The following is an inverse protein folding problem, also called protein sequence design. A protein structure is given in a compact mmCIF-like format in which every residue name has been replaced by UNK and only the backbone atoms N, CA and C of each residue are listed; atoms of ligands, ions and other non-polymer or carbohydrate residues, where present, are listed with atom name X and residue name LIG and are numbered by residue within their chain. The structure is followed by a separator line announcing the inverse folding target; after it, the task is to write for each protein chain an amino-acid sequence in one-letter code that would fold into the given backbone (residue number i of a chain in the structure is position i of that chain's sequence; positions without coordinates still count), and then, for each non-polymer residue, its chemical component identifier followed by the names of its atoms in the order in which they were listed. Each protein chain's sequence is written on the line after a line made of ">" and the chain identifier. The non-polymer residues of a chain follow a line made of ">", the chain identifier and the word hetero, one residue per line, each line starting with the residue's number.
data_IF_495904724774
#
_entry.id   IF_495904724774
#
_cell.length_a   1.000
_cell.length_b   1.000
_cell.length_c   1.000
_cell.angle_alpha   90.00
_cell.angle_beta   90.00
_cell.angle_gamma   90.00
#
_symmetry.space_group_name_H-M   'P 1'
#
loop_
_entity.id
_entity.type
_entity.pdbx_description
1 polymer ?
#
# COMPACT_ATOMS: atom_id res chain seq x y z
N UNK A 1 7.04 22.40 23.11
CA UNK A 1 5.93 23.38 23.14
C UNK A 1 5.15 23.13 23.73
N UNK A 2 4.62 23.74 25.13
CA UNK A 2 3.31 23.78 25.98
C UNK A 2 1.84 23.56 25.14
N UNK A 3 1.33 23.06 25.91
CA UNK A 3 0.04 22.82 25.52
C UNK A 3 -0.73 24.19 24.95
N UNK A 4 -2.00 24.15 23.60
CA UNK A 4 -2.56 25.26 23.42
C UNK A 4 -3.32 25.40 24.63
N UNK A 5 -3.97 26.68 24.69
CA UNK A 5 -5.26 26.55 25.73
C UNK A 5 -6.77 25.39 25.27
N UNK A 6 -7.01 24.69 26.23
CA UNK A 6 -7.78 23.91 25.56
C UNK A 6 -7.24 22.11 25.09
N UNK A 7 -6.25 22.55 25.21
CA UNK A 7 -5.86 21.40 24.08
C UNK A 7 -5.06 20.01 25.66
N UNK A 8 -6.20 18.40 25.12
CA UNK A 8 -6.11 17.58 26.02
C UNK A 8 -4.69 17.05 25.93
N UNK A 9 -4.10 16.55 26.75
CA UNK A 9 -2.68 15.24 26.59
C UNK A 9 -3.03 14.23 25.37
N UNK A 10 -4.51 13.56 25.99
CA UNK A 10 -4.81 12.99 25.33
C UNK A 10 -5.04 12.78 23.48
N UNK A 11 -5.56 14.36 23.62
CA UNK A 11 -5.65 14.38 21.91
C UNK A 11 -4.39 14.69 21.24
N UNK A 12 -3.05 15.56 21.98
CA UNK A 12 -2.14 15.28 21.41
C UNK A 12 -1.42 14.01 21.10
N UNK A 13 -1.67 13.35 22.15
CA UNK A 13 -0.78 11.84 22.06
C UNK A 13 -1.26 10.52 20.79
N UNK A 14 -2.96 11.23 20.93
CA UNK A 14 -3.67 10.22 19.74
C UNK A 14 -2.86 10.86 18.03
N UNK A 15 -2.95 12.18 18.10
CA UNK A 15 -1.92 13.03 16.90
C UNK A 15 -0.92 12.61 16.86
N UNK A 16 0.03 12.41 17.57
CA UNK A 16 1.15 11.99 17.65
C UNK A 16 1.41 10.10 16.83
N UNK A 17 0.52 9.68 17.55
CA UNK A 17 0.58 8.05 17.30
C UNK A 17 -0.05 7.95 15.55
N UNK A 18 -1.29 9.03 15.03
CA UNK A 18 -1.77 8.99 14.03
C UNK A 18 -0.51 9.87 12.99
N UNK A 19 -0.08 10.81 13.12
CA UNK A 19 0.88 11.46 12.57
C UNK A 19 2.73 10.06 12.55
N UNK A 20 2.73 9.42 13.46
CA UNK A 20 3.87 8.43 13.29
C UNK A 20 3.46 7.59 12.40
N UNK A 21 2.28 6.92 12.56
CA UNK A 21 1.47 5.91 11.61
C UNK A 21 1.84 6.30 9.77
N UNK A 22 1.09 7.72 9.42
CA UNK A 22 1.98 8.14 8.21
C UNK A 22 3.00 7.79 7.61
N UNK A 23 4.16 8.68 8.56
CA UNK A 23 5.36 8.45 8.54
C UNK A 23 6.12 6.71 8.34
N UNK A 24 5.23 5.79 9.03
CA UNK A 24 5.62 4.10 8.93
C UNK A 24 5.57 3.78 7.86
N UNK A 25 4.28 4.54 6.68
CA UNK A 25 4.02 3.92 5.36
C UNK A 25 5.24 4.07 4.94
N UNK A 26 5.89 5.02 4.59
CA UNK A 26 7.22 5.50 4.03
C UNK A 26 8.39 4.25 4.60
N UNK A 27 8.50 4.22 5.40
CA UNK A 27 9.82 3.05 6.27
C UNK A 27 9.21 1.88 6.06
N UNK A 28 7.89 1.34 5.94
CA UNK A 28 7.12 -0.03 5.34
C UNK A 28 7.90 0.22 3.79
N UNK A 29 7.71 0.75 2.74
CA UNK A 29 7.77 0.95 1.39
C UNK A 29 8.91 0.70 1.54
N UNK A 30 9.92 1.56 1.89
CA UNK A 30 11.28 2.05 1.24
C UNK A 30 12.34 1.10 2.30
N UNK A 31 11.51 -0.07 3.21
CA UNK A 31 12.62 -0.97 4.15
C UNK A 31 13.08 -2.24 3.25
N UNK A 32 12.89 -2.50 2.49
CA UNK A 32 13.20 -3.41 1.08
C UNK A 32 14.17 -3.03 0.49
N UNK A 33 13.95 -2.23 -0.30
CA UNK A 33 15.12 -1.40 -0.92
C UNK A 33 16.07 -1.39 -0.07
N UNK A 34 15.97 -0.35 0.85
CA UNK A 34 17.13 0.06 1.77
C UNK A 34 17.50 -1.00 2.38
N UNK A 35 16.82 -1.74 2.91
CA UNK A 35 17.52 -3.23 4.08
C UNK A 35 18.79 -4.38 2.56
N UNK A 36 17.83 -4.83 1.78
CA UNK A 36 19.01 -5.27 0.91
C UNK A 36 20.08 -4.80 0.26
N UNK A 37 20.43 -3.60 -0.24
CA UNK A 37 21.03 -2.61 -0.37
C UNK A 37 22.22 -2.67 0.54
N UNK A 38 21.57 -2.39 1.45
CA UNK A 38 22.58 -2.14 3.08
C UNK A 38 23.01 -3.92 3.24
N UNK A 39 22.27 -4.88 3.15
CA UNK A 39 22.69 -6.19 3.26
C UNK A 39 24.11 -7.03 2.32
N UNK A 40 23.61 -5.96 1.25
CA UNK A 40 24.92 -6.12 -0.11
C UNK A 40 25.92 -6.01 0.26
N UNK A 41 26.13 -4.40 0.62
CA UNK A 41 27.53 -4.14 0.94
C UNK A 41 28.15 -4.70 2.40
N UNK A 42 27.29 -5.63 3.07
CA UNK A 42 28.02 -6.17 3.87
C UNK A 42 28.35 -5.44 5.08
N UNK A 43 29.68 -6.21 5.90
CA UNK A 43 29.94 -5.88 7.37
C UNK A 43 28.94 -5.22 8.28
N UNK A 44 29.05 -3.76 8.74
CA UNK A 44 28.21 -2.92 9.43
C UNK A 44 26.84 -2.40 8.72
N UNK A 45 26.72 -2.99 7.15
CA UNK A 45 25.47 -2.63 6.64
C UNK A 45 24.54 -3.60 6.71
N UNK A 46 24.93 -4.82 7.06
CA UNK A 46 24.09 -5.99 7.78
C UNK A 46 23.40 -5.50 9.32
N UNK A 47 24.16 -4.43 10.10
CA UNK A 47 23.37 -4.67 11.56
C UNK A 47 22.42 -3.44 10.72
N UNK A 48 22.79 -2.55 10.09
CA UNK A 48 22.14 -1.46 9.79
C UNK A 48 20.74 -1.85 9.14
N UNK A 49 20.67 -3.64 8.46
CA UNK A 49 19.60 -3.80 8.07
C UNK A 49 18.34 -4.18 8.81
N UNK A 50 19.68 -4.91 10.21
CA UNK A 50 18.46 -5.58 10.92
C UNK A 50 17.97 -4.68 12.19
N UNK A 51 18.34 -3.93 12.08
CA UNK A 51 18.16 -2.42 12.74
C UNK A 51 16.93 -1.34 12.17
N UNK A 52 16.62 -1.54 10.82
CA UNK A 52 15.76 -1.20 10.13
C UNK A 52 14.67 -1.46 10.59
N UNK A 53 14.57 -3.16 9.96
CA UNK A 53 13.78 -3.85 10.35
C UNK A 53 13.07 -4.17 11.92
N UNK A 54 13.77 -4.30 12.43
CA UNK A 54 13.66 -3.90 13.85
C UNK A 54 12.43 -2.43 14.41
N UNK A 55 13.74 -1.76 13.19
CA UNK A 55 12.56 -0.05 13.80
C UNK A 55 11.33 0.12 12.82
N UNK A 56 11.18 -0.53 11.92
CA UNK A 56 9.77 -1.09 11.25
C UNK A 56 8.59 -1.95 12.21
N UNK A 57 9.15 -2.96 12.23
CA UNK A 57 8.34 -3.59 13.19
C UNK A 57 7.87 -3.39 14.87
N UNK A 58 8.86 -2.21 15.40
CA UNK A 58 8.61 -0.89 16.66
C UNK A 58 7.56 -0.01 16.29
N UNK A 59 7.98 0.62 15.04
CA UNK A 59 6.43 1.46 15.03
C UNK A 59 5.30 1.15 14.52
N UNK A 60 5.61 -0.08 13.64
CA UNK A 60 4.20 -1.06 13.48
C UNK A 60 3.52 -0.86 14.38
N UNK A 61 4.01 -1.63 15.93
CA UNK A 61 3.37 -2.03 17.00
C UNK A 61 2.57 -1.04 17.34
N UNK A 62 3.91 -0.05 17.90
CA UNK A 62 3.32 1.06 18.96
C UNK A 62 2.38 2.11 17.81
N UNK A 63 2.01 2.30 16.14
CA UNK A 63 1.23 2.74 15.77
C UNK A 63 0.00 2.38 15.27
N UNK A 64 -0.31 0.59 15.86
CA UNK A 64 -1.41 -0.24 15.74
C UNK A 64 -1.31 -0.14 14.27
N UNK A 65 -0.75 -0.33 13.25
CA UNK A 65 -0.79 -0.10 11.80
C UNK A 65 -0.37 -1.22 10.95
N UNK A 66 -1.97 -2.09 11.15
CA UNK A 66 -1.83 -3.36 11.01
C UNK A 66 -1.38 -3.86 9.42
N UNK A 67 -2.04 -3.29 8.53
CA UNK A 67 -1.40 -2.97 7.21
C UNK A 67 -0.22 -2.67 6.69
N UNK A 68 0.81 -1.90 7.28
CA UNK A 68 2.16 -1.78 7.46
C UNK A 68 3.34 -3.32 7.91
N UNK A 69 2.50 -3.87 8.85
CA UNK A 69 3.05 -5.10 9.34
C UNK A 69 2.72 -6.30 8.37
N UNK A 70 1.09 -6.25 7.38
CA UNK A 70 1.31 -7.17 6.87
C UNK A 70 2.11 -7.02 5.40
N UNK A 71 2.28 -5.66 4.79
CA UNK A 71 3.05 -5.56 3.81
C UNK A 71 4.37 -6.12 4.23
N UNK A 72 5.15 -5.59 5.21
CA UNK A 72 6.61 -6.37 5.47
C UNK A 72 6.51 -7.89 5.24
N UNK A 73 5.65 -8.66 5.98
CA UNK A 73 5.27 -9.94 5.73
C UNK A 73 5.57 -10.28 4.43
N UNK A 74 4.22 -10.22 3.44
CA UNK A 74 4.06 -10.01 1.94
C UNK A 74 5.44 -10.01 1.60
N UNK A 75 5.92 -8.58 1.87
CA UNK A 75 7.56 -8.69 0.84
C UNK A 75 8.67 -9.62 1.22
N UNK A 76 8.18 -9.46 2.80
CA UNK A 76 9.58 -10.99 3.42
C UNK A 76 8.95 -12.45 2.32
N UNK A 77 8.01 -12.35 2.70
CA UNK A 77 7.80 -14.07 1.42
C UNK A 77 7.68 -14.05 0.26
N UNK A 78 8.05 -12.70 -0.44
CA UNK A 78 7.49 -12.82 -1.52
C UNK A 78 9.31 -12.56 -2.23
N UNK A 79 10.50 -12.30 -1.20
CA UNK A 79 11.54 -11.98 -1.58
C UNK A 79 12.12 -13.44 -0.83
N UNK A 80 11.77 -14.16 -0.43
CA UNK A 80 12.13 -15.61 -0.09
C UNK A 80 12.12 -16.28 -1.36
N UNK A 81 10.82 -16.38 -1.87
CA UNK A 81 10.18 -16.77 -3.33
C UNK A 81 11.41 -16.05 -4.38
N UNK A 82 11.64 -15.25 -4.08
CA UNK A 82 12.69 -14.08 -5.36
C UNK A 82 14.13 -14.82 -5.09
N UNK A 83 14.49 -15.39 -4.29
CA UNK A 83 15.90 -15.07 -3.77
C UNK A 83 16.38 -16.63 -4.55
N UNK A 84 15.24 -17.89 -4.46
CA UNK A 84 15.49 -19.25 -5.66
C UNK A 84 14.82 -18.53 -6.81
N UNK A 85 13.68 -17.75 -7.08
CA UNK A 85 13.01 -17.53 -8.14
C UNK A 85 12.45 -16.09 -8.46
N UNK A 86 13.96 -15.43 -8.61
CA UNK A 86 13.66 -14.03 -8.92
C UNK A 86 12.15 -13.49 -9.79
N UNK A 87 12.80 -14.66 -11.05
CA UNK A 87 11.90 -13.81 -12.07
C UNK A 87 10.57 -14.26 -11.68
N UNK A 88 10.22 -15.08 -11.34
CA UNK A 88 9.07 -15.84 -10.80
C UNK A 88 8.23 -14.73 -9.63
N UNK A 89 9.00 -14.56 -8.75
CA UNK A 89 8.81 -13.75 -7.46
C UNK A 89 8.42 -12.57 -8.27
N UNK A 90 9.01 -11.54 -9.24
CA UNK A 90 8.46 -10.30 -9.87
C UNK A 90 7.45 -10.47 -10.89
N UNK A 91 6.64 -11.88 -11.52
CA UNK A 91 5.36 -12.12 -12.15
C UNK A 91 5.00 -12.05 -11.25
N UNK A 92 4.79 -12.73 -9.93
CA UNK A 92 4.17 -12.83 -9.17
C UNK A 92 3.00 -11.31 -8.08
N UNK A 93 4.23 -10.92 -7.93
CA UNK A 93 4.41 -10.02 -7.43
C UNK A 93 3.51 -8.29 -8.07
N UNK A 94 3.66 -8.48 -9.40
CA UNK A 94 2.87 -7.40 -10.25
C UNK A 94 1.45 -7.94 -10.72
N UNK A 95 1.05 -9.56 -10.74
CA UNK A 95 -0.16 -10.59 -10.86
C UNK A 95 -1.13 -10.50 -9.69
N UNK A 96 -0.47 -9.88 -8.61
CA UNK A 96 -0.76 -9.74 -7.21
C UNK A 96 -1.73 -8.20 -7.32
N UNK A 97 -0.74 -7.70 -8.02
CA UNK A 97 -1.02 -6.20 -7.96
C UNK A 97 -2.31 -5.83 -8.90
N UNK A 98 -1.91 -6.36 -9.87
CA UNK A 98 -3.17 -6.85 -11.44
C UNK A 98 -4.34 -6.93 -10.50
N UNK A 99 -4.65 -8.08 -10.07
CA UNK A 99 -5.73 -9.35 -9.26
C UNK A 99 -6.36 -8.24 -7.85
N UNK A 100 -5.23 -7.11 -7.60
CA UNK A 100 -6.23 -6.55 -6.30
C UNK A 100 -7.16 -5.64 -6.72
N UNK A 101 -6.00 -4.53 -8.27
CA UNK A 101 -6.62 -3.75 -8.92
C UNK A 101 -7.95 -4.17 -9.58
N UNK A 102 -7.85 -5.06 -10.26
CA UNK A 102 -9.23 -5.57 -10.90
C UNK A 102 -10.03 -5.98 -10.25
N UNK A 103 -9.79 -6.66 -9.30
CA UNK A 103 -10.83 -7.50 -8.23
C UNK A 103 -11.82 -6.34 -7.48
N UNK A 104 -11.16 -5.48 -6.84
CA UNK A 104 -11.70 -4.54 -6.11
C UNK A 104 -13.24 -4.37 -6.24
N UNK A 105 -13.86 -4.21 -7.28
CA UNK A 105 -15.53 -4.16 -7.01
C UNK A 105 -16.33 -5.15 -5.88
N UNK A 106 -15.52 -6.64 -6.43
CA UNK A 106 -15.48 -7.35 -5.63
C UNK A 106 -15.50 -7.65 -3.98
N UNK A 107 -14.15 -6.65 -3.64
CA UNK A 107 -14.31 -6.40 -2.30
C UNK A 107 -15.25 -5.15 -1.87
N UNK A 108 -15.91 -4.34 -2.65
CA UNK A 108 -16.62 -3.19 -2.48
C UNK A 108 -17.91 -3.70 -2.56
N UNK A 109 -18.21 -5.21 -3.01
CA UNK A 109 -19.51 -6.02 -3.02
C UNK A 109 -19.58 -6.90 -1.80
N UNK A 110 -19.18 -7.36 -1.79
CA UNK A 110 -18.72 -8.19 0.26
C UNK A 110 -18.61 -7.36 1.08
N UNK A 111 -18.36 -6.14 0.75
CA UNK A 111 -18.27 -4.65 2.27
C UNK A 111 -20.07 -4.16 1.74
N UNK A 112 -20.42 -4.11 0.93
CA UNK A 112 -21.91 -3.97 0.97
C UNK A 112 -22.53 -4.90 1.28
N UNK A 113 -22.20 -6.29 1.01
CA UNK A 113 -23.47 -7.77 1.87
C UNK A 113 -22.86 -7.74 3.40
N UNK A 114 -22.01 -7.47 4.04
CA UNK A 114 -21.74 -7.11 5.72
C UNK A 114 -23.09 -6.21 6.60
N UNK A 115 -23.75 -7.41 7.53
CA UNK A 115 -24.56 -6.67 8.12
C UNK A 115 -23.98 -6.04 9.24
N UNK A 116 -24.90 -4.91 9.56
CA UNK A 116 -24.90 -3.41 10.35
C UNK A 116 -24.60 -4.55 11.68
N UNK A 117 -25.13 -5.33 12.50
CA UNK A 117 -24.15 -6.43 13.37
C UNK A 117 -22.97 -6.99 13.53
N UNK A 118 -22.85 -7.51 11.96
CA UNK A 118 -21.32 -7.60 11.75
C UNK A 118 -20.48 -6.60 11.85
N UNK A 119 -21.00 -5.24 10.95
CA UNK A 119 -19.84 -4.34 10.82
C UNK A 119 -19.33 -3.66 12.35
N UNK A 120 -20.46 -3.73 13.09
CA UNK A 120 -19.76 -3.08 14.45
C UNK A 120 -19.76 -4.16 15.33
N UNK A 121 -18.97 -5.48 14.83
CA UNK A 121 -17.80 -6.07 15.48
C UNK A 121 -16.72 -6.13 15.49
N UNK A 122 -16.45 -4.95 14.05
CA UNK A 122 -15.25 -5.13 13.55
C UNK A 122 -14.68 -3.67 14.45
N UNK A 123 -13.03 -3.86 14.54
CA UNK A 123 -12.60 -2.32 15.53
C UNK A 123 -12.98 -0.83 14.38
N UNK A 124 -12.73 -0.01 15.06
CA UNK A 124 -13.44 1.24 14.59
C UNK A 124 -13.06 1.68 13.25
N UNK A 125 -12.31 1.55 12.69
CA UNK A 125 -10.95 1.73 11.87
C UNK A 125 -11.77 0.71 10.49
N UNK A 126 -11.81 -0.40 11.09
CA UNK A 126 -12.05 -1.06 9.94
C UNK A 126 -13.72 -0.88 9.56
N UNK A 127 -14.35 -1.37 10.32
CA UNK A 127 -15.80 -0.45 10.20
C UNK A 127 -15.98 0.72 9.36
N UNK A 128 -15.53 1.89 9.57
CA UNK A 128 -15.05 2.69 9.13
C UNK A 128 -14.65 2.18 7.35
N UNK A 129 -13.78 1.51 6.98
CA UNK A 129 -13.67 0.98 5.80
C UNK A 129 -14.72 0.47 5.09
N UNK A 130 -15.38 -0.34 6.13
CA UNK A 130 -16.05 -0.92 5.19
C UNK A 130 -17.42 -0.09 4.47
N UNK A 131 -18.02 0.66 5.59
CA UNK A 131 -18.81 1.61 4.90
C UNK A 131 -18.39 2.19 3.83
N UNK A 132 -16.98 2.92 3.86
CA UNK A 132 -16.48 3.92 3.06
C UNK A 132 -16.62 2.68 1.45
N UNK A 133 -16.19 1.06 1.81
CA UNK A 133 -15.92 0.69 0.57
C UNK A 133 -17.62 -0.03 0.19
N UNK A 134 -18.43 -0.30 1.07
CA UNK A 134 -20.30 -0.04 0.64
C UNK A 134 -20.86 1.07 -0.16
N UNK A 135 -20.45 1.90 0.32
CA UNK A 135 -20.85 3.21 -0.28
C UNK A 135 -20.44 3.28 -1.79
N UNK A 136 -18.88 3.27 -1.71
CA UNK A 136 -18.30 3.04 -2.58
C UNK A 136 -18.83 1.79 -3.97
N UNK A 137 -19.58 0.74 -3.32
CA UNK A 137 -20.17 0.01 -4.63
C UNK A 137 -20.78 0.51 -5.32
N UNK A 138 -21.60 0.98 -4.95
CA UNK A 138 -22.86 1.95 -5.36
C UNK A 138 -22.54 3.06 -6.69
N UNK A 139 -21.08 3.86 -6.23
CA UNK A 139 -20.79 4.82 -6.89
C UNK A 139 -20.24 4.21 -7.78
N UNK A 140 -19.44 2.92 -8.33
CA UNK A 140 -19.10 2.35 -9.13
C UNK A 140 -20.06 1.93 -9.81
N UNK A 141 -20.91 1.12 -9.70
CA UNK A 141 -21.98 1.07 -9.90
C UNK A 141 -22.95 1.72 -11.17
N UNK A 142 -23.01 2.73 -10.78
CA UNK A 142 -23.48 4.17 -11.50
C UNK A 142 -22.82 4.59 -12.76
N UNK A 143 -21.18 4.04 -12.67
CA UNK A 143 -20.63 4.85 -13.80
C UNK A 143 -19.62 3.36 -13.91
N UNK A 144 -19.85 2.27 -13.94
CA UNK A 144 -19.19 1.19 -13.95
C UNK A 144 -17.79 1.40 -15.68
N UNK A 145 -18.16 1.69 -16.62
CA UNK A 145 -17.06 1.77 -17.84
C UNK A 145 -15.91 2.89 -17.51
N UNK A 146 -16.34 3.97 -17.37
CA UNK A 146 -15.58 5.05 -17.49
C UNK A 146 -15.22 5.92 -15.71
N UNK A 147 -16.04 5.73 -14.79
CA UNK A 147 -16.10 6.10 -13.60
C UNK A 147 -16.79 7.42 -13.79
N UNK A 148 -16.68 8.52 -12.21
CA UNK A 148 -17.06 9.42 -12.00
C UNK A 148 -15.86 10.80 -12.59
N UNK A 149 -14.84 10.77 -12.76
CA UNK A 149 -14.07 11.65 -13.64
C UNK A 149 -12.76 11.38 -12.72
N UNK A 150 -11.62 11.79 -12.93
CA UNK A 150 -10.18 11.96 -11.92
C UNK A 150 -10.60 13.49 -11.31
N UNK A 151 -10.07 12.58 -9.43
CA UNK A 151 -10.70 13.61 -8.65
C UNK A 151 -11.59 13.64 -8.18
N UNK A 152 -12.87 12.78 -8.66
CA UNK A 152 -14.37 12.86 -8.57
C UNK A 152 -14.49 13.04 -7.09
N UNK A 153 -13.64 11.65 -6.02
CA UNK A 153 -13.77 11.47 -4.99
C UNK A 153 -14.36 12.52 -3.97
N UNK A 154 -13.38 13.47 -3.98
CA UNK A 154 -13.40 14.20 -2.96
C UNK A 154 -14.38 15.12 -3.40
N UNK A 155 -15.44 15.07 -3.97
CA UNK A 155 -16.71 16.08 -4.37
C UNK A 155 -17.87 15.31 -3.65
N UNK A 156 -17.81 13.72 -3.40
CA UNK A 156 -18.54 12.85 -2.63
C UNK A 156 -19.22 13.81 -1.03
N UNK A 157 -20.11 14.32 -0.64
CA UNK A 157 -20.47 14.61 0.30
C UNK A 157 -21.18 14.01 1.34
N UNK A 158 -21.33 12.62 0.76
CA UNK A 158 -22.45 11.86 1.46
C UNK A 158 -21.90 11.48 2.66
N UNK A 159 -22.45 12.25 3.95
CA UNK A 159 -22.18 10.96 5.69
C UNK A 159 -23.30 10.15 5.55
N UNK A 160 -22.70 9.55 6.97
CA UNK A 160 -23.32 8.65 7.63
C UNK A 160 -23.32 8.78 9.23
N UNK A 161 -23.92 8.12 10.34
CA UNK A 161 -23.92 7.96 11.39
C UNK A 161 -23.23 6.83 11.81
N UNK A 162 -22.26 6.94 12.63
CA UNK A 162 -21.23 5.54 13.11
C UNK A 162 -20.99 5.27 14.75
N UNK A 163 -21.68 4.68 15.01
CA UNK A 163 -21.55 4.32 16.61
C UNK A 163 -22.11 5.47 17.27
N UNK A 164 -22.69 6.45 16.84
CA UNK A 164 -23.41 7.43 17.13
C UNK A 164 -23.03 8.93 17.35
N UNK A 165 -21.74 8.36 16.16
CA UNK A 165 -20.91 9.73 15.94
C UNK A 165 -21.66 10.60 14.56
N UNK A 166 -22.38 11.67 14.41
CA UNK A 166 -23.33 11.76 13.41
C UNK A 166 -22.12 12.42 12.04
N UNK A 167 -22.21 12.69 11.02
CA UNK A 167 -22.07 12.95 9.87
C UNK A 167 -20.41 12.98 9.52
N UNK A 168 -20.25 11.88 9.92
CA UNK A 168 -19.09 11.04 9.18
C UNK A 168 -19.14 10.83 7.80
N UNK A 169 -18.20 11.85 7.00
CA UNK A 169 -17.94 11.40 5.58
C UNK A 169 -18.02 9.84 5.44
N UNK A 170 -18.64 9.16 4.17
CA UNK A 170 -18.26 8.31 4.47
C UNK A 170 -17.29 7.94 3.30
N UNK A 171 -16.36 8.72 2.58
CA UNK A 171 -15.26 9.02 1.89
C UNK A 171 -14.89 10.54 3.18
N UNK A 172 -13.76 10.49 3.32
CA UNK A 172 -13.16 11.15 3.95
C UNK A 172 -12.32 12.28 3.07
N UNK A 173 -11.16 11.50 2.23
CA UNK A 173 -10.27 12.17 1.78
C UNK A 173 -9.74 11.05 0.16
N UNK A 174 -9.56 10.28 0.56
CA UNK A 174 -9.60 8.61 -0.74
C UNK A 174 -10.59 7.49 0.28
N UNK A 175 -10.56 6.19 -0.50
CA UNK A 175 -11.17 5.35 -0.41
C UNK A 175 -10.50 4.21 0.77
N UNK A 176 -9.15 4.70 1.31
CA UNK A 176 -8.29 3.68 1.58
C UNK A 176 -7.97 2.55 0.84
N UNK A 177 -8.53 2.61 0.04
CA UNK A 177 -7.89 1.44 -1.26
C UNK A 177 -7.87 1.83 -2.41
N UNK A 178 -6.70 1.96 -3.25
CA UNK A 178 -6.43 2.44 -4.86
C UNK A 178 -6.92 1.62 -5.69
N UNK A 179 -7.47 0.38 -5.62
CA UNK A 179 -8.40 -0.31 -6.55
C UNK A 179 -9.49 0.03 -6.73
N UNK A 180 -10.19 0.73 -5.77
CA UNK A 180 -11.58 0.95 -5.22
C UNK A 180 -11.42 2.47 -5.98
N UNK A 181 -10.40 2.78 -5.51
CA UNK A 181 -10.15 4.67 -6.15
C UNK A 181 -9.93 4.54 -8.10
N UNK A 182 -9.36 3.89 -8.43
CA UNK A 182 -9.58 3.52 -9.75
C UNK A 182 -10.53 3.33 -10.27
N UNK A 183 -11.20 2.35 -9.71
CA UNK A 183 -12.61 2.18 -10.25
C UNK A 183 -13.56 3.03 -10.25
N UNK A 184 -13.71 3.81 -9.15
CA UNK A 184 -14.94 4.80 -8.88
C UNK A 184 -14.67 5.82 -9.58
N UNK A 185 -13.43 6.38 -9.67
CA UNK A 185 -12.69 7.77 -10.92
C UNK A 185 -12.74 7.11 -12.15
N UNK A 186 -12.33 5.77 -12.52
CA UNK A 186 -11.96 5.71 -14.09
C UNK A 186 -12.37 4.35 -14.81
N UNK A 187 -13.36 3.87 -14.07
CA UNK A 187 -14.02 2.28 -14.16
C UNK A 187 -13.07 1.28 -14.69
N UNK A 188 -14.03 0.55 -15.27
CA UNK A 188 -13.19 -0.72 -15.92
C UNK A 188 -12.13 -0.21 -17.28
N UNK A 189 -12.69 0.71 -17.51
CA UNK A 189 -11.25 1.20 -18.67
C UNK A 189 -9.94 1.71 -17.55
N UNK A 190 -10.30 2.37 -16.69
CA UNK A 190 -8.95 2.61 -16.19
C UNK A 190 -8.03 1.56 -14.90
N UNK A 191 -9.08 0.27 -14.99
CA UNK A 191 -8.62 -1.22 -14.10
C UNK A 191 -7.88 -1.97 -15.32
N UNK A 192 -8.60 -1.62 -16.75
CA UNK A 192 -7.73 -2.54 -17.81
C UNK A 192 -6.41 -2.25 -18.06
N UNK A 193 -6.45 -0.39 -18.02
CA UNK A 193 -5.32 0.46 -18.41
C UNK A 193 -4.28 0.28 -17.34
N UNK A 194 -4.47 0.02 -15.88
CA UNK A 194 -3.69 -0.19 -14.95
C UNK A 194 -3.15 -1.69 -14.93
N UNK A 195 -3.77 -2.62 -14.98
CA UNK A 195 -3.68 -3.78 -15.31
C UNK A 195 -2.79 -4.53 -16.62
N UNK A 196 -2.85 -3.62 -17.59
CA UNK A 196 -1.64 -3.69 -19.15
C UNK A 196 -0.34 -3.38 -18.52
N UNK A 197 -0.28 -1.83 -17.35
CA UNK A 197 0.71 -1.16 -16.92
C UNK A 197 1.20 -2.04 -16.56
N UNK A 198 0.87 -2.61 -15.32
CA UNK A 198 1.82 -3.86 -14.73
C UNK A 198 2.17 -5.02 -15.05
N UNK A 199 1.11 -5.87 -16.19
CA UNK A 199 1.53 -6.56 -17.35
C UNK A 199 2.98 -6.15 -18.11
N UNK A 200 2.79 -5.09 -18.49
CA UNK A 200 3.92 -4.72 -19.33
C UNK A 200 5.26 -4.35 -18.42
N UNK A 201 5.18 -3.76 -17.81
CA UNK A 201 6.02 -3.78 -16.34
C UNK A 201 6.90 -4.68 -16.08
N UNK A 202 5.99 -5.93 -15.70
CA UNK A 202 6.54 -7.12 -15.68
C UNK A 202 7.05 -7.18 -16.39
N UNK A 203 6.79 -7.77 -17.73
CA UNK A 203 7.18 -8.34 -18.92
C UNK A 203 8.05 -7.38 -19.23
N UNK A 204 8.41 -6.39 -19.27
CA UNK A 204 10.36 -5.90 -19.46
C UNK A 204 10.99 -6.03 -18.54
N UNK A 205 10.77 -6.06 -17.35
CA UNK A 205 11.67 -6.01 -16.16
C UNK A 205 12.12 -7.68 -15.97
N UNK A 206 11.60 -8.68 -16.35
CA UNK A 206 11.99 -9.89 -16.82
C UNK A 206 12.97 -10.12 -17.82
N UNK A 207 12.72 -9.40 -19.03
CA UNK A 207 13.59 -9.45 -20.29
C UNK A 207 15.12 -9.82 -19.94
N UNK A 208 15.81 -10.74 -20.59
CA UNK A 208 17.63 -10.85 -20.01
C UNK A 208 18.28 -9.96 -19.98
N UNK A 209 18.95 -9.24 -18.89
CA UNK A 209 19.72 -8.01 -18.73
C UNK A 209 19.58 -6.84 -18.31
N UNK A 210 17.85 -6.57 -17.70
CA UNK A 210 16.97 -5.49 -17.42
C UNK A 210 17.68 -5.15 -16.04
N UNK A 211 17.43 -6.24 -15.26
CA UNK A 211 17.70 -6.81 -13.68
C UNK A 211 18.64 -7.40 -13.27
N UNK A 212 19.48 -7.24 -12.84
CA UNK A 212 20.33 -8.56 -11.97
C UNK A 212 19.08 -9.06 -11.04
N UNK A 213 19.79 -9.96 -10.36
CA UNK A 213 19.08 -10.87 -9.50
C UNK A 213 18.58 -9.84 -8.08
N UNK A 214 19.41 -9.59 -6.98
CA UNK A 214 19.22 -8.72 -6.38
C UNK A 214 18.18 -7.61 -6.30
N UNK A 215 18.10 -6.98 -7.79
CA UNK A 215 17.10 -6.13 -8.26
C UNK A 215 15.97 -6.39 -8.33
N UNK A 216 15.89 -7.82 -8.98
CA UNK A 216 14.07 -8.29 -9.13
C UNK A 216 13.94 -8.75 -8.04
N UNK A 217 14.75 -8.88 -6.70
CA UNK A 217 14.49 -9.90 -5.83
C UNK A 217 13.43 -8.36 -5.01
N UNK A 218 13.99 -7.07 -5.03
CA UNK A 218 13.67 -5.74 -4.14
C UNK A 218 12.56 -5.30 -5.23
N UNK A 219 12.70 -5.55 -6.14
CA UNK A 219 11.74 -4.98 -7.39
C UNK A 219 10.17 -5.93 -6.34
N UNK A 220 10.61 -6.77 -6.89
CA UNK A 220 9.09 -8.04 -6.06
C UNK A 220 8.63 -7.81 -4.57
N UNK A 221 9.73 -7.21 -3.77
CA UNK A 221 9.61 -6.98 -2.57
C UNK A 221 8.72 -5.21 -2.24
N UNK A 222 9.67 -4.55 -2.90
CA UNK A 222 8.94 -3.01 -3.23
C UNK A 222 7.09 -3.29 -4.06
N UNK A 223 7.32 -4.35 -5.01
CA UNK A 223 5.90 -4.28 -5.55
C UNK A 223 4.76 -4.21 -4.48
N UNK A 224 5.43 -5.31 -4.05
CA UNK A 224 4.12 -6.41 -2.81
C UNK A 224 3.96 -5.36 -1.67
N UNK A 225 5.05 -4.88 -0.61
CA UNK A 225 4.83 -3.88 0.18
C UNK A 225 3.69 -2.57 -0.48
N UNK A 226 4.14 -2.27 -0.88
CA UNK A 226 3.30 -1.33 -2.19
C UNK A 226 2.08 -1.31 -2.64
N UNK A 227 1.65 -3.01 -3.04
CA UNK A 227 0.51 -3.41 -3.20
C UNK A 227 -0.35 -3.48 -1.87
N UNK A 228 0.25 -4.01 -1.00
CA UNK A 228 -0.43 -4.27 0.45
C UNK A 228 -1.03 -3.11 0.61
N UNK A 229 0.44 -2.22 0.92
CA UNK A 229 0.03 -0.49 1.96
C UNK A 229 -1.24 0.15 0.90
N UNK A 230 -1.15 -0.21 -0.40
CA UNK A 230 -2.19 0.94 -1.36
C UNK A 230 -3.42 0.00 -1.72
N UNK A 231 -3.68 -1.44 -1.11
CA UNK A 231 -5.31 -1.93 -0.96
C UNK A 231 -5.97 -1.17 0.53
N UNK A 232 -4.95 -0.54 1.71
CA UNK A 232 -5.87 -0.73 2.96
C UNK A 232 -5.50 0.47 3.33
N UNK A 233 -4.40 1.64 3.29
CA UNK A 233 -4.34 2.49 3.62
C UNK A 233 -4.50 3.88 2.73
N UNK A 234 -4.12 3.71 1.62
CA UNK A 234 -4.06 5.02 0.88
C UNK A 234 -4.94 4.97 -0.67
N UNK A 235 -5.29 6.26 -0.98
CA UNK A 235 -5.81 6.75 -1.93
C UNK A 235 -4.73 6.86 -3.72
N UNK A 236 -5.02 6.39 -4.58
CA UNK A 236 -3.76 6.18 -5.64
C UNK A 236 -3.25 7.49 -5.91
N UNK A 237 -4.15 8.92 -5.80
CA UNK A 237 -3.24 10.14 -6.13
C UNK A 237 -2.70 10.73 -5.27
N UNK A 238 -2.15 10.37 -3.97
CA UNK A 238 -1.29 10.63 -3.19
C UNK A 238 -0.07 10.95 -3.61
N UNK A 239 0.58 12.67 -3.81
CA UNK A 239 1.63 12.68 -4.58
C UNK A 239 3.25 11.97 -3.30
N UNK A 240 3.39 12.05 -2.25
CA UNK A 240 4.23 11.70 -1.53
C UNK A 240 4.18 10.08 -1.69
N UNK A 241 3.12 9.38 -2.14
CA UNK A 241 2.98 7.92 -2.00
C UNK A 241 4.06 7.58 -3.34
N UNK A 242 3.48 8.00 -4.66
CA UNK A 242 4.21 7.79 -5.69
C UNK A 242 5.92 8.12 -5.16
N UNK A 243 6.36 9.37 -4.81
CA UNK A 243 7.21 10.19 -4.62
C UNK A 243 8.58 8.66 -3.60
N UNK A 244 7.62 8.32 -2.77
CA UNK A 244 7.65 7.03 -2.07
C UNK A 244 8.62 5.88 -2.90
N UNK A 245 7.65 5.31 -3.44
CA UNK A 245 7.61 4.34 -4.56
C UNK A 245 8.28 4.83 -5.77
N UNK A 246 8.72 5.61 -6.28
CA UNK A 246 9.86 6.22 -7.35
C UNK A 246 11.17 6.37 -6.19
N UNK A 247 11.39 6.87 -5.20
CA UNK A 247 12.79 6.66 -4.61
C UNK A 247 12.79 5.49 -4.11
N UNK A 248 11.82 4.34 -3.80
CA UNK A 248 12.27 3.12 -3.50
C UNK A 248 13.17 2.34 -5.09
N UNK A 249 11.98 2.27 -6.18
CA UNK A 249 12.76 2.09 -7.36
C UNK A 249 14.29 2.85 -7.75
N UNK A 250 14.76 3.96 -7.21
CA UNK A 250 15.84 4.11 -7.89
C UNK A 250 16.68 3.67 -6.43
N UNK A 251 16.50 3.50 -5.11
CA UNK A 251 17.42 2.53 -4.49
C UNK A 251 17.99 1.59 -5.01
N UNK A 252 16.80 0.67 -5.59
CA UNK A 252 16.91 -0.27 -6.18
C UNK A 252 17.95 -0.76 -7.70
N UNK A 253 17.89 0.89 -8.10
CA UNK A 253 18.79 0.64 -8.71
C UNK A 253 20.59 0.31 -9.19
N UNK A 254 20.60 0.92 -7.69
CA UNK A 254 21.72 1.15 -6.84
C UNK A 254 22.69 -0.28 -6.59
N UNK A 255 21.55 -1.36 -6.66
CA UNK A 255 22.03 -2.58 -6.48
C UNK A 255 22.84 -3.28 -7.10
N UNK A 256 24.07 -3.65 -7.14
CA UNK A 256 25.40 -3.73 -8.39
C UNK A 256 25.42 -5.57 -8.13
N UNK A 257 25.63 -5.84 -8.40
CA UNK A 257 26.18 -7.65 -8.81
C UNK A 257 27.57 -7.14 -8.20
N UNK A 258 28.21 -7.71 -7.07
CA UNK A 258 29.51 -7.94 -7.18
C UNK A 258 30.11 -8.84 -8.26
N UNK A 259 31.48 -8.01 -8.49
CA UNK A 259 32.25 -8.50 -9.99
C UNK A 259 32.64 -9.96 -9.66
N UNK A 260 32.11 -10.92 -10.58
CA UNK A 260 32.42 -12.02 -11.01
C UNK A 260 33.98 -11.89 -10.45
N UNK A 261 34.67 -12.47 -9.26
CA UNK A 261 35.92 -12.58 -9.41
C UNK A 261 36.19 -13.58 -10.09
N UNK A 262 36.88 -13.56 -11.69
CA UNK A 262 37.55 -14.69 -12.61
C UNK A 262 38.05 -15.35 -11.27
N UNK A 263 37.38 -16.53 -12.09
CA UNK A 263 38.12 -18.01 -11.90
C UNK A 263 39.31 -18.30 -13.25
#
# INVERSE_FOLDING_TARGET
>A
NPFKDGEEFAKRTADTIQNIGHGNSVLAIMFVPTALLAWMRGGKWRLFACNLAALVLFTTYISGTAANLVAVIAACLIMIIGYFWPKIALHLSFLVAGIVVTAAPILAFTASRLTPAFKAKLPFSWEERVENWSYLYDRIFEKPVFGHGFDAVRTFTETHTIRGFPDRAYVSLHPHNAGLHIWVELGFVGAVMVYFALYLGAKHLTQPGRLNHGQMVATAGLVMSATVISSLSYGVWQDWWWATVILGASVISLIRTAPRVGK
#
